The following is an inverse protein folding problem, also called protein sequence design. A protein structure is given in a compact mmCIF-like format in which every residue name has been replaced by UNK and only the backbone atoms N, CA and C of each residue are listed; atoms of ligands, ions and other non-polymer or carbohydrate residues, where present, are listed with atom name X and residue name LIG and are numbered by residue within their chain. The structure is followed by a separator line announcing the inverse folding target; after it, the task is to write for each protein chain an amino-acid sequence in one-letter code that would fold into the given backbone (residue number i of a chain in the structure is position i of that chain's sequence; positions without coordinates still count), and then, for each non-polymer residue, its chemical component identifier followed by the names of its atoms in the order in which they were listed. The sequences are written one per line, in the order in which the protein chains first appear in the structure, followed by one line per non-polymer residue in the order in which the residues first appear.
data_IF_762807121237
#
_entry.id   IF_762807121237
#
_cell.length_a   1.000
_cell.length_b   1.000
_cell.length_c   1.000
_cell.angle_alpha   90.00
_cell.angle_beta   90.00
_cell.angle_gamma   90.00
#
_symmetry.space_group_name_H-M   'P 1'
#
loop_
_entity.id
_entity.type
_entity.pdbx_description
1 polymer ?
#
# COMPACT_ATOMS: atom_id res chain seq x y z
N UNK A 1 6.05 -2.55 10.43
CA UNK A 1 6.16 -2.25 9.06
C UNK A 1 4.48 -2.04 8.46
N UNK A 2 3.88 -3.48 9.12
CA UNK A 2 2.32 -2.86 8.33
C UNK A 2 2.02 -2.01 8.64
N UNK A 3 1.97 -1.02 9.92
CA UNK A 3 1.06 -0.01 10.14
C UNK A 3 1.86 1.17 9.49
N UNK A 4 2.40 1.60 9.36
CA UNK A 4 3.59 2.38 8.32
C UNK A 4 2.73 2.69 7.23
N UNK A 5 2.71 1.43 6.22
CA UNK A 5 2.33 0.89 4.91
C UNK A 5 0.81 1.86 5.17
N UNK A 6 0.12 1.00 5.72
CA UNK A 6 -1.22 1.60 6.20
C UNK A 6 -1.80 2.81 6.09
N UNK A 7 -1.00 3.46 7.61
CA UNK A 7 -1.28 5.01 7.39
C UNK A 7 -0.56 5.66 6.13
N UNK A 8 0.39 5.15 5.27
CA UNK A 8 0.93 6.08 4.19
C UNK A 8 0.10 5.99 3.22
N UNK A 9 -1.00 4.86 2.90
CA UNK A 9 -1.57 4.56 1.75
C UNK A 9 -2.90 5.55 2.17
N UNK A 10 -3.62 5.36 3.11
CA UNK A 10 -4.70 5.64 3.72
C UNK A 10 -4.70 7.50 3.56
N UNK A 11 -3.62 8.15 3.51
CA UNK A 11 -3.39 9.23 3.61
C UNK A 11 -3.29 10.02 2.05
N UNK A 12 -2.98 8.71 1.19
CA UNK A 12 -2.78 8.89 -0.26
C UNK A 12 -3.94 8.84 -1.10
N UNK A 13 -5.34 8.52 -0.48
CA UNK A 13 -6.14 8.00 -1.53
C UNK A 13 -7.22 8.34 -1.33
N UNK A 14 -8.18 8.55 -2.00
CA UNK A 14 -9.44 9.00 -1.68
C UNK A 14 -10.80 7.85 -0.65
N UNK A 15 -10.70 6.77 -0.73
CA UNK A 15 -11.43 5.54 0.22
C UNK A 15 -10.43 5.52 1.43
N UNK A 16 -9.82 5.65 1.77
CA UNK A 16 -9.18 5.22 3.55
C UNK A 16 -9.64 3.63 4.13
N UNK A 17 -10.82 3.76 3.79
CA UNK A 17 -11.89 2.96 4.63
C UNK A 17 -11.52 1.06 3.70
N UNK A 18 -11.35 1.48 2.43
CA UNK A 18 -10.99 0.05 1.56
C UNK A 18 -9.75 -0.28 1.24
N UNK A 19 -8.58 0.59 1.91
CA UNK A 19 -7.39 0.64 2.14
C UNK A 19 -7.42 -0.88 3.22
N UNK A 20 -6.32 -1.65 2.54
CA UNK A 20 -6.01 -3.49 3.72
C UNK A 20 -4.68 -3.69 3.19
N UNK A 21 -4.22 -3.71 4.21
CA UNK A 21 -2.75 -4.15 4.72
C UNK A 21 -2.66 -5.91 5.14
N UNK A 22 -2.17 -6.56 4.35
CA UNK A 22 -1.75 -8.01 4.52
C UNK A 22 -0.28 -8.01 4.59
N UNK A 23 0.51 -9.01 5.87
CA UNK A 23 1.75 -9.16 5.59
C UNK A 23 1.88 -10.51 6.07
N UNK A 24 2.50 -11.00 4.98
CA UNK A 24 2.81 -12.59 5.06
C UNK A 24 4.48 -12.75 5.21
N UNK A 25 4.77 -13.34 6.11
CA UNK A 25 6.35 -13.63 6.91
C UNK A 25 6.48 -15.08 6.41
N UNK A 26 7.28 -14.98 5.29
CA UNK A 26 8.20 -16.22 5.08
C UNK A 26 9.93 -15.83 5.86
N UNK A 27 10.12 -17.43 5.89
CA UNK A 27 11.44 -17.37 6.34
C UNK A 27 12.40 -16.34 6.87
N UNK A 28 12.53 -15.62 5.71
CA UNK A 28 14.13 -14.68 5.12
C UNK A 28 13.45 -13.19 4.28
N UNK A 29 11.63 -13.06 4.39
CA UNK A 29 11.23 -12.12 3.86
C UNK A 29 9.75 -12.25 4.41
N UNK A 30 9.65 -10.93 4.27
CA UNK A 30 8.16 -10.53 4.46
C UNK A 30 8.03 -10.00 3.45
N UNK A 31 6.60 -10.41 2.56
CA UNK A 31 6.19 -9.87 1.56
C UNK A 31 4.52 -9.15 2.49
N UNK A 32 4.13 -7.92 2.23
CA UNK A 32 3.63 -6.49 2.17
C UNK A 32 2.22 -6.53 1.14
N UNK A 33 1.00 -7.10 1.31
CA UNK A 33 0.06 -6.97 0.65
C UNK A 33 -1.10 -5.56 0.69
N UNK A 34 -0.83 -4.73 -0.11
CA UNK A 34 -1.63 -3.15 -0.24
C UNK A 34 -2.63 -3.50 -1.29
N UNK A 35 -3.85 -3.88 -0.58
CA UNK A 35 -5.03 -3.65 -1.49
C UNK A 35 -6.05 -2.31 -0.88
N UNK A 36 -6.41 -1.73 -2.38
CA UNK A 36 -7.39 -0.31 -2.53
C UNK A 36 -7.77 -0.18 -3.30
N UNK A 37 -8.95 0.16 -3.07
CA UNK A 37 -9.82 0.77 -4.12
C UNK A 37 -9.32 1.17 -5.31
N UNK A 38 -9.87 0.58 -6.60
CA UNK A 38 -9.61 0.38 -8.05
C UNK A 38 -9.44 1.75 -8.56
N UNK A 39 -10.04 3.05 -8.14
CA UNK A 39 -9.75 4.57 -8.56
C UNK A 39 -8.36 4.95 -7.99
N UNK A 40 -8.18 4.44 -6.78
CA UNK A 40 -6.83 4.92 -5.66
C UNK A 40 -5.31 3.99 -6.35
N UNK A 41 -5.27 3.13 -7.37
CA UNK A 41 -4.27 2.79 -7.69
C UNK A 41 -3.24 3.45 -8.43
N UNK A 42 -4.26 4.26 -8.83
CA UNK A 42 -3.00 5.30 -9.45
C UNK A 42 -2.30 5.73 -8.45
N UNK A 43 -2.66 6.61 -7.35
CA UNK A 43 -2.58 7.31 -6.64
C UNK A 43 -1.12 6.57 -5.90
N UNK A 44 -1.73 5.41 -5.46
CA UNK A 44 -0.59 4.43 -4.40
C UNK A 44 0.47 4.32 -5.73
N UNK A 45 0.78 3.69 -6.91
CA UNK A 45 1.49 3.37 -7.86
C UNK A 45 2.05 4.78 -7.96
N UNK A 46 1.65 5.95 -8.05
CA UNK A 46 1.93 7.05 -8.84
C UNK A 46 2.76 7.06 -10.56
N UNK A 47 2.84 8.13 -11.02
CA UNK A 47 3.58 7.84 -12.11
C UNK A 47 4.99 7.28 -12.45
N UNK A 48 4.69 5.45 -13.44
CA UNK A 48 6.04 4.83 -13.27
C UNK A 48 6.32 4.04 -12.04
N UNK A 49 5.02 3.39 -11.18
CA UNK A 49 5.48 3.31 -10.00
C UNK A 49 6.77 4.01 -8.91
N UNK A 50 6.47 5.14 -9.20
CA UNK A 50 7.50 6.01 -8.39
C UNK A 50 6.74 6.16 -6.62
N UNK A 51 5.71 6.62 -6.43
CA UNK A 51 5.01 6.37 -5.00
C UNK A 51 5.11 4.72 -4.49
N UNK A 52 5.50 3.82 -4.94
CA UNK A 52 5.03 2.28 -4.34
C UNK A 52 6.67 1.99 -4.15
N UNK A 53 7.92 2.43 -4.80
CA UNK A 53 9.18 2.00 -4.90
C UNK A 53 9.76 3.24 -3.68
N UNK A 54 9.25 4.08 -3.49
CA UNK A 54 9.61 4.78 -2.11
C UNK A 54 9.13 4.70 -1.12
N UNK A 55 8.09 3.22 -0.72
CA UNK A 55 7.72 3.34 0.49
C UNK A 55 8.59 1.96 1.01
#
# INVERSE_FOLDING_TARGET
MKELIEYIARALVDHPDQVKVAEVCGEKTSVIELSVAKEDLGKVIGKQGKTAKAI
#
